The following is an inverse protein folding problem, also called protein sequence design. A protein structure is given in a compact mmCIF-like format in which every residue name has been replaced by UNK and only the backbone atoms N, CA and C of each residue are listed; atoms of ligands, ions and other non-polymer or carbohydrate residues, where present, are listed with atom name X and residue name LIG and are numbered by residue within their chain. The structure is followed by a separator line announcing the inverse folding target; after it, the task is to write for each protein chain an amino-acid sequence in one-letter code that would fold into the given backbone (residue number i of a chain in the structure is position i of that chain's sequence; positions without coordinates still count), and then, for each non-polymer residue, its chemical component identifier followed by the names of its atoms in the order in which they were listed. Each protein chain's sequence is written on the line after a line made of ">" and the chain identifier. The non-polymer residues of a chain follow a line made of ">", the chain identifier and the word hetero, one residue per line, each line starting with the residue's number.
data_IF_188643299916
#
_entry.id   IF_188643299916
#
_cell.length_a   1.000
_cell.length_b   1.000
_cell.length_c   1.000
_cell.angle_alpha   90.00
_cell.angle_beta   90.00
_cell.angle_gamma   90.00
#
_symmetry.space_group_name_H-M   'P 1'
#
loop_
_entity.id
_entity.type
_entity.pdbx_description
1 polymer ?
#
# COMPACT_ATOMS: atom_id res chain seq x y z
N UNK A 1 0.00 -12.34 -20.42
CA UNK A 1 -0.49 -13.10 -19.20
C UNK A 1 0.35 -11.77 -18.37
N UNK A 2 -0.02 -11.00 -17.01
CA UNK A 2 0.33 -10.22 -16.40
C UNK A 2 0.36 -10.74 -15.18
N UNK A 3 1.41 -11.33 -14.61
CA UNK A 3 1.00 -11.96 -13.21
C UNK A 3 1.42 -10.51 -12.21
N UNK A 4 -0.27 -11.02 -11.76
CA UNK A 4 -0.21 -10.20 -10.58
C UNK A 4 0.49 -10.56 -9.46
N UNK A 5 1.46 -9.67 -8.80
CA UNK A 5 2.12 -10.20 -7.57
C UNK A 5 1.17 -10.62 -6.56
N UNK A 6 1.10 -11.67 -6.24
CA UNK A 6 0.21 -12.26 -4.86
C UNK A 6 0.17 -10.79 -3.94
N UNK A 7 1.31 -10.38 -3.36
CA UNK A 7 1.33 -9.14 -2.68
C UNK A 7 2.20 -7.91 -3.38
N UNK A 8 2.05 -6.55 -3.55
CA UNK A 8 2.55 -5.61 -3.10
C UNK A 8 2.95 -5.00 -2.25
N UNK A 9 3.73 -4.15 -2.02
CA UNK A 9 4.54 -3.23 -0.79
C UNK A 9 5.49 -2.19 -1.28
N UNK A 10 4.73 -0.80 -0.27
CA UNK A 10 5.08 0.22 -0.70
C UNK A 10 5.52 0.74 0.66
N UNK A 11 6.46 1.62 0.76
CA UNK A 11 6.72 2.91 1.76
C UNK A 11 6.24 3.98 1.03
N UNK A 12 5.47 5.04 1.80
CA UNK A 12 5.26 5.82 1.53
C UNK A 12 5.22 7.14 2.32
N UNK A 13 4.56 8.62 2.42
CA UNK A 13 4.54 9.48 2.96
C UNK A 13 5.80 10.20 3.09
N UNK A 14 5.97 10.44 4.12
CA UNK A 14 7.29 11.24 4.80
C UNK A 14 9.06 10.68 4.84
N UNK A 15 8.99 9.39 5.10
CA UNK A 15 9.83 8.35 4.64
C UNK A 15 10.35 8.27 3.71
N UNK A 16 9.19 8.06 2.45
CA UNK A 16 9.74 8.18 0.98
C UNK A 16 10.16 9.58 0.45
N UNK A 17 9.27 10.61 0.55
CA UNK A 17 10.22 11.91 0.29
C UNK A 17 11.05 12.15 1.03
N UNK A 18 11.53 11.63 1.59
CA UNK A 18 13.03 12.16 2.64
C UNK A 18 12.70 13.24 3.43
N UNK A 19 11.23 13.83 3.57
CA UNK A 19 11.33 14.73 4.85
C UNK A 19 10.53 14.63 6.09
N UNK A 20 10.91 13.48 6.29
CA UNK A 20 10.80 12.50 7.93
C UNK A 20 11.35 13.92 8.73
N UNK A 21 10.96 13.33 10.45
CA UNK A 21 11.53 13.46 11.71
C UNK A 21 11.75 12.39 12.56
N UNK A 22 12.70 12.87 13.62
CA UNK A 22 12.47 11.98 14.76
C UNK A 22 10.70 11.58 15.35
N UNK A 23 10.23 11.93 14.80
CA UNK A 23 8.83 11.86 15.53
C UNK A 23 7.87 11.31 14.21
N UNK A 24 8.30 10.97 12.88
CA UNK A 24 7.96 10.30 11.68
C UNK A 24 7.46 8.48 11.87
N UNK A 25 6.32 8.17 11.43
CA UNK A 25 6.04 6.96 11.32
C UNK A 25 6.52 6.35 10.27
N UNK A 26 6.73 5.62 9.79
CA UNK A 26 6.89 4.86 8.54
C UNK A 26 5.40 3.67 8.03
N UNK A 27 5.22 5.05 7.12
CA UNK A 27 3.83 4.50 6.63
C UNK A 27 4.04 3.51 5.18
N UNK A 28 3.20 2.50 5.55
CA UNK A 28 3.30 1.29 4.30
C UNK A 28 1.94 0.82 4.29
N UNK A 29 2.09 1.18 2.64
CA UNK A 29 0.54 0.20 2.12
C UNK A 29 0.84 -1.01 1.83
N UNK A 30 0.06 -2.24 2.01
CA UNK A 30 0.33 -3.35 1.55
C UNK A 30 -1.20 -3.55 1.04
N UNK A 31 -0.67 -4.16 -0.05
CA UNK A 31 -1.68 -4.70 -1.26
C UNK A 31 -1.45 -5.96 -1.58
N UNK A 32 -2.65 -7.22 -1.18
CA UNK A 32 -2.66 -8.35 -1.33
C UNK A 32 -4.19 -8.84 -1.82
N UNK A 33 -4.06 -10.13 -2.39
CA UNK A 33 -4.95 -10.74 -2.87
C UNK A 33 -5.77 -11.41 -1.34
N UNK A 34 -7.00 -11.90 -1.35
CA UNK A 34 -7.39 -12.88 -0.71
C UNK A 34 -7.24 -12.19 0.91
N UNK A 35 -7.89 -11.24 0.83
CA UNK A 35 -7.86 -10.25 2.22
C UNK A 35 -9.21 -10.89 2.91
N UNK A 36 -9.24 -10.77 4.46
CA UNK A 36 -10.17 -10.36 4.91
C UNK A 36 -11.43 -9.22 4.45
N UNK A 37 -12.51 -9.31 4.87
CA UNK A 37 -13.58 -8.13 3.75
C UNK A 37 -13.49 -6.54 5.05
N UNK A 38 -13.37 -7.10 5.99
CA UNK A 38 -13.11 -5.89 7.22
C UNK A 38 -12.14 -4.77 7.52
N UNK A 39 -11.71 -3.77 7.32
CA UNK A 39 -10.43 -3.48 7.68
C UNK A 39 -9.61 -4.03 8.91
N UNK A 40 -10.13 -4.34 10.23
CA UNK A 40 -9.79 -4.86 11.33
C UNK A 40 -9.28 -6.33 11.25
N UNK A 41 -9.75 -6.78 10.71
CA UNK A 41 -9.31 -8.05 10.45
C UNK A 41 -7.95 -8.12 9.17
N UNK A 42 -8.01 -7.16 8.16
CA UNK A 42 -6.85 -7.00 7.78
C UNK A 42 -5.81 -6.54 8.48
N UNK A 43 -5.97 -5.74 9.50
CA UNK A 43 -4.92 -5.02 9.88
C UNK A 43 -3.96 -6.41 10.63
N UNK A 44 -4.97 -7.13 11.52
CA UNK A 44 -4.55 -8.33 12.54
C UNK A 44 -4.37 -9.48 11.74
N UNK A 45 -4.29 -9.47 10.00
CA UNK A 45 -3.42 -10.14 9.20
C UNK A 45 -1.93 -9.71 9.38
N UNK A 46 -1.61 -8.73 9.35
CA UNK A 46 -0.01 -8.14 9.60
C UNK A 46 0.43 -8.32 10.37
N UNK A 47 -0.15 -8.93 11.28
CA UNK A 47 0.60 -9.11 12.77
C UNK A 47 0.51 -7.88 13.60
N UNK A 48 1.33 -7.97 14.61
CA UNK A 48 1.92 -7.42 15.48
C UNK A 48 3.08 -5.95 14.49
N UNK A 49 3.27 -5.14 13.72
CA UNK A 49 4.38 -4.09 13.45
C UNK A 49 5.22 -3.85 14.27
N UNK A 50 6.70 -3.63 13.71
CA UNK A 50 7.77 -3.81 14.52
C UNK A 50 7.13 -1.32 14.66
N UNK A 51 7.62 -0.82 16.28
CA UNK A 51 7.12 0.20 16.78
C UNK A 51 7.65 1.21 15.44
N UNK A 52 6.42 1.86 15.36
CA UNK A 52 6.28 3.37 14.37
C UNK A 52 6.37 2.45 12.86
N UNK A 53 6.24 1.36 12.56
CA UNK A 53 5.55 1.22 11.04
C UNK A 53 3.71 0.86 11.30
N UNK A 54 3.52 1.95 10.20
CA UNK A 54 2.19 1.98 10.29
C UNK A 54 1.32 1.25 8.62
N UNK A 55 0.70 0.35 8.81
CA UNK A 55 0.36 -0.12 7.87
C UNK A 55 -0.97 0.32 7.45
N UNK A 56 -1.30 0.20 6.17
CA UNK A 56 -2.35 0.32 5.67
C UNK A 56 -3.14 -0.65 4.31
N UNK A 57 -4.27 -1.04 4.76
CA UNK A 57 -3.94 -2.70 3.92
C UNK A 57 -5.14 -2.98 2.90
N UNK A 58 -4.99 -2.99 1.69
CA UNK A 58 -6.01 -2.75 0.55
C UNK A 58 -5.91 -4.31 -0.15
N UNK A 59 -6.95 -4.21 -0.64
CA UNK A 59 -6.86 -5.51 -2.21
C UNK A 59 -6.66 -4.86 -3.21
N UNK A 60 -6.46 -5.15 -4.52
CA UNK A 60 -6.34 -4.39 -5.53
C UNK A 60 -7.47 -3.68 -6.25
N UNK A 61 -8.81 -4.28 -6.05
CA UNK A 61 -9.95 -3.24 -5.81
C UNK A 61 -10.03 -2.12 -5.26
N UNK A 62 -9.28 -2.08 -3.67
CA UNK A 62 -9.31 -0.89 -2.75
C UNK A 62 -8.48 0.04 -3.21
N UNK A 63 -7.07 -0.34 -4.10
CA UNK A 63 -5.98 0.24 -4.66
C UNK A 63 -6.95 1.11 -5.42
N UNK A 64 -7.61 0.63 -6.76
CA UNK A 64 -7.96 1.48 -7.50
C UNK A 64 -9.32 2.23 -7.69
N UNK A 65 -10.25 1.97 -6.42
CA UNK A 65 -11.04 2.89 -5.73
C UNK A 65 -10.51 4.05 -5.36
N UNK A 66 -9.53 3.68 -4.04
CA UNK A 66 -8.98 5.20 -3.47
C UNK A 66 -8.04 5.70 -4.24
N UNK A 67 -7.24 5.16 -5.63
CA UNK A 67 -6.79 5.81 -6.54
C UNK A 67 -7.96 6.91 -7.00
N UNK A 68 -9.14 6.23 -7.79
CA UNK A 68 -10.13 6.95 -8.45
C UNK A 68 -10.58 8.07 -7.47
N UNK A 69 -10.51 7.27 -6.73
CA UNK A 69 -10.58 9.04 -4.91
C UNK A 69 -9.80 9.82 -4.86
N UNK A 70 -8.73 10.26 -5.49
CA UNK A 70 -7.83 10.52 -4.95
C UNK A 70 -7.58 10.76 -3.64
N UNK A 71 -7.03 8.99 -2.63
CA UNK A 71 -7.13 8.94 -1.20
C UNK A 71 -5.48 9.34 -1.15
N UNK A 72 -4.72 10.63 -0.10
CA UNK A 72 -3.68 10.79 -0.25
C UNK A 72 -2.52 9.49 0.24
N UNK A 73 -3.10 7.82 0.61
CA UNK A 73 -2.28 7.23 0.67
C UNK A 73 -2.08 6.42 -0.31
N UNK A 74 -2.80 6.31 -1.54
CA UNK A 74 -2.59 5.77 -2.82
C UNK A 74 -2.06 6.55 -3.32
N UNK A 75 -1.92 8.25 -4.01
CA UNK A 75 -1.66 9.32 -4.53
C UNK A 75 -0.32 9.19 -4.17
N UNK A 76 0.27 9.71 -2.91
CA UNK A 76 1.26 9.91 -2.39
C UNK A 76 2.45 8.15 -2.50
N UNK A 77 1.80 6.84 -2.21
CA UNK A 77 2.63 5.53 -2.42
C UNK A 77 2.75 5.58 -4.46
N UNK A 78 1.75 6.26 -5.28
CA UNK A 78 2.05 6.13 -6.64
C UNK A 78 2.71 7.02 -6.94
N UNK A 79 2.66 8.06 -6.49
CA UNK A 79 3.81 9.26 -7.04
C UNK A 79 5.06 9.57 -6.56
N UNK A 80 5.20 9.34 -5.31
CA UNK A 80 6.69 9.54 -4.26
C UNK A 80 7.10 7.90 -3.54
N UNK A 81 6.37 7.24 -3.88
CA UNK A 81 6.24 5.97 -3.27
C UNK A 81 7.69 5.07 -3.15
N UNK A 82 8.26 4.34 -2.44
CA UNK A 82 9.40 3.37 -2.05
C UNK A 82 8.79 1.59 -2.64
N UNK A 83 8.89 1.56 -3.94
CA UNK A 83 8.31 -0.07 -4.07
C UNK A 83 9.31 -1.00 -3.67
N UNK A 84 9.04 -1.62 -2.23
CA UNK A 84 9.99 -3.00 -1.60
C UNK A 84 9.71 -4.71 -3.13
N UNK A 85 8.14 -4.18 -3.02
CA UNK A 85 7.84 -5.46 -3.97
C UNK A 85 6.56 -5.12 -4.44
N UNK A 86 6.66 -5.50 -6.19
CA UNK A 86 5.78 -4.74 -7.07
C UNK A 86 6.02 -3.40 -7.55
N UNK A 87 4.90 -3.08 -7.89
CA UNK A 87 5.42 -1.72 -8.16
C UNK A 87 3.40 -0.82 -8.54
N UNK A 88 3.46 0.26 -8.67
CA UNK A 88 2.21 0.88 -9.01
C UNK A 88 1.58 0.45 -10.45
N UNK A 89 2.43 0.28 -11.25
CA UNK A 89 2.12 0.21 -12.82
C UNK A 89 1.79 -1.38 -12.74
N UNK A 90 1.80 -2.36 -12.10
CA UNK A 90 1.80 -3.97 -12.37
C UNK A 90 0.24 -3.77 -11.30
N UNK A 91 0.14 -2.70 -10.30
CA UNK A 91 -1.21 -2.52 -9.91
C UNK A 91 -2.22 -2.63 -11.22
N UNK A 92 -1.55 -1.11 -11.32
CA UNK A 92 -2.68 -0.23 -12.54
C UNK A 92 -2.69 -1.37 -13.76
N UNK A 93 -2.10 -2.59 -14.33
CA UNK A 93 -2.41 -3.22 -15.58
C UNK A 93 -3.09 -4.02 -14.79
N UNK A 94 -3.14 -4.64 -13.87
CA UNK A 94 -4.34 -5.92 -13.40
C UNK A 94 -5.52 -5.37 -12.70
N UNK A 95 -6.35 -3.91 -12.60
CA UNK A 95 -7.20 -3.81 -12.92
C UNK A 95 -8.06 -3.57 -14.14
N UNK A 96 -7.24 -3.39 -15.32
CA UNK A 96 -7.54 -3.66 -16.84
C UNK A 96 -7.95 -4.45 -17.69
N UNK A 97 -8.03 -6.24 -16.75
CA UNK A 97 -8.15 -7.35 -17.81
C UNK A 97 -9.69 -8.30 -17.24
#
# INVERSE_FOLDING_TARGET
>A
MVITPSQVVAVFGSVARGDWNDASDVDVVVIAERLPRDPLSRLAAVGVPPGRVAPVVWSVTDWHEERRRGNPVATGAADDGVWLVGSAEALDQAGTS
#
